data_IF_100371626606
#
_entry.id   IF_100371626606
#
_cell.length_a   1.000
_cell.length_b   1.000
_cell.length_c   1.000
_cell.angle_alpha   90.00
_cell.angle_beta   90.00
_cell.angle_gamma   90.00
#
_symmetry.space_group_name_H-M   'P 1'
#
loop_
_entity.id
_entity.type
_entity.pdbx_description
1 polymer ?
#
# COMPACT_ATOMS: atom_id res chain seq x y z
N UNK A 1 -27.75 6.73 11.41
CA UNK A 1 -26.78 6.22 9.47
C UNK A 1 -25.34 6.13 10.24
N UNK A 2 -25.23 4.76 10.28
CA UNK A 2 -23.62 4.46 9.78
C UNK A 2 -23.41 4.26 8.73
N UNK A 3 -21.97 5.09 8.88
CA UNK A 3 -21.72 4.75 7.72
C UNK A 3 -20.09 3.83 7.78
N UNK A 4 -20.32 3.35 7.23
CA UNK A 4 -19.37 1.98 7.46
C UNK A 4 -18.57 1.93 5.74
N UNK A 5 -17.23 2.67 6.28
CA UNK A 5 -15.97 2.46 5.42
C UNK A 5 -15.77 1.18 4.25
N UNK A 6 -15.33 0.43 2.96
CA UNK A 6 -15.21 -0.51 2.99
C UNK A 6 -14.13 -0.10 2.08
N UNK A 7 -12.93 -0.69 2.81
CA UNK A 7 -11.49 -0.63 2.12
C UNK A 7 -11.63 -1.97 1.72
N UNK A 8 -10.90 -2.54 0.30
CA UNK A 8 -10.68 -3.36 -0.11
C UNK A 8 -8.98 -3.39 -0.79
N UNK A 9 -8.63 -4.56 -1.10
CA UNK A 9 -7.59 -4.81 -2.11
C UNK A 9 -7.68 -5.23 -3.73
N UNK A 10 -7.50 -4.88 -4.43
CA UNK A 10 -7.89 -5.28 -5.92
C UNK A 10 -6.53 -6.11 -6.54
N UNK A 11 -5.53 -5.45 -6.35
CA UNK A 11 -4.40 -5.75 -7.24
C UNK A 11 -3.00 -5.34 -6.75
N UNK A 12 -1.82 -6.25 -6.59
CA UNK A 12 -0.60 -5.62 -6.31
C UNK A 12 0.40 -5.94 -7.84
N UNK A 13 0.90 -5.09 -8.33
CA UNK A 13 2.27 -5.04 -8.84
C UNK A 13 3.42 -4.81 -8.88
N UNK A 14 4.21 -5.61 -8.47
CA UNK A 14 5.80 -5.68 -8.17
C UNK A 14 6.58 -5.95 -9.60
N UNK A 15 7.71 -4.97 -9.36
CA UNK A 15 9.16 -4.86 -10.14
C UNK A 15 10.48 -5.11 -9.65
N UNK A 16 11.09 -6.16 -9.52
CA UNK A 16 12.37 -6.57 -8.40
C UNK A 16 12.13 -5.84 -7.18
N UNK A 17 11.78 -6.95 -6.25
CA UNK A 17 11.63 -6.79 -5.18
C UNK A 17 12.17 -8.05 -4.58
N UNK A 18 13.31 -8.54 -4.22
CA UNK A 18 13.74 -10.10 -3.61
C UNK A 18 13.64 -10.80 -4.66
N UNK A 19 13.05 -12.18 -4.30
CA UNK A 19 12.64 -12.88 -5.24
C UNK A 19 11.55 -12.85 -6.27
N UNK A 20 10.85 -11.35 -5.85
CA UNK A 20 10.05 -11.22 -6.98
C UNK A 20 10.50 -9.87 -8.30
N UNK A 21 10.36 -10.56 -9.24
CA UNK A 21 11.17 -10.25 -10.44
C UNK A 21 10.08 -9.58 -11.37
N UNK A 22 9.26 -9.45 -12.23
CA UNK A 22 7.40 -9.20 -12.72
C UNK A 22 6.72 -9.58 -12.06
N UNK A 23 5.81 -8.85 -11.11
CA UNK A 23 4.50 -10.34 -10.90
C UNK A 23 3.44 -9.09 -10.96
N UNK A 24 2.34 -9.66 -11.24
CA UNK A 24 1.16 -9.67 -10.83
C UNK A 24 0.47 -10.14 -10.01
N UNK A 25 -0.08 -9.45 -8.84
CA UNK A 25 -1.30 -10.51 -8.12
C UNK A 25 -2.32 -9.90 -8.05
N UNK A 26 -3.24 -10.51 -8.83
CA UNK A 26 -4.73 -10.16 -8.82
C UNK A 26 -5.68 -10.91 -7.85
N UNK A 27 -6.43 -10.18 -7.24
CA UNK A 27 -7.69 -10.47 -5.78
C UNK A 27 -8.59 -10.43 -6.55
N UNK A 28 -8.91 -10.24 -7.67
CA UNK A 28 -10.70 -11.23 -8.20
C UNK A 28 -10.46 -12.11 -8.47
N UNK A 29 -11.65 -13.07 -8.94
CA UNK A 29 -11.98 -14.46 -9.51
C UNK A 29 -12.12 -13.56 -11.67
N UNK A 30 -12.14 -14.96 -11.91
CA UNK A 30 -12.87 -14.88 -13.02
C UNK A 30 -13.54 -14.17 -13.87
N UNK A 31 -14.67 -13.39 -12.77
CA UNK A 31 -15.38 -12.61 -12.80
C UNK A 31 -15.41 -11.15 -12.08
N UNK A 32 -13.97 -11.07 -12.39
CA UNK A 32 -13.71 -9.73 -11.62
C UNK A 32 -14.33 -9.20 -10.33
N UNK A 33 -14.81 -10.48 -9.39
CA UNK A 33 -15.25 -10.16 -7.95
C UNK A 33 -14.10 -10.47 -6.81
N UNK A 34 -13.85 -9.26 -6.26
CA UNK A 34 -13.31 -9.87 -4.87
C UNK A 34 -12.82 -11.30 -4.20
N UNK A 35 -12.49 -11.55 -3.98
CA UNK A 35 -12.17 -13.12 -3.20
C UNK A 35 -12.01 -12.59 -1.72
N UNK A 36 -13.58 -13.13 -0.64
CA UNK A 36 -13.23 -13.19 0.81
C UNK A 36 -11.66 -13.67 1.00
N UNK A 37 -11.46 -14.53 0.75
CA UNK A 37 -10.15 -15.21 1.10
C UNK A 37 -9.26 -15.23 0.01
N UNK A 38 -7.77 -15.02 0.12
CA UNK A 38 -6.59 -14.98 -0.40
C UNK A 38 -5.37 -15.95 -0.21
N UNK A 39 -5.18 -17.19 -0.28
CA UNK A 39 -3.92 -17.41 -0.05
C UNK A 39 -2.86 -17.65 -0.86
N UNK A 40 -1.59 -17.08 -0.30
CA UNK A 40 -0.60 -17.17 -1.01
C UNK A 40 0.36 -17.97 -0.79
N UNK A 41 0.66 -19.01 -1.37
CA UNK A 41 0.93 -20.66 -1.51
C UNK A 41 2.52 -20.43 -2.41
N UNK A 42 3.23 -21.25 -2.49
CA UNK A 42 4.71 -21.44 -2.80
C UNK A 42 5.57 -21.61 -1.46
N UNK A 43 6.69 -22.68 -2.33
CA UNK A 43 8.08 -22.96 -2.02
C UNK A 43 8.37 -21.84 -0.87
N UNK A 44 9.49 -22.48 0.25
CA UNK A 44 10.29 -21.49 1.18
C UNK A 44 11.16 -20.45 0.31
N UNK A 45 11.44 -19.37 0.67
CA UNK A 45 12.20 -18.52 0.00
C UNK A 45 11.50 -17.75 -1.14
N UNK A 46 9.78 -18.18 -2.01
CA UNK A 46 9.17 -17.75 -2.81
C UNK A 46 8.64 -15.94 -3.25
N UNK A 47 9.30 -15.50 -1.85
CA UNK A 47 8.77 -14.13 -1.78
C UNK A 47 7.50 -13.94 -1.24
N UNK A 48 6.70 -15.10 -0.65
CA UNK A 48 5.11 -14.95 -0.13
C UNK A 48 5.48 -13.38 1.35
N UNK A 49 6.24 -13.80 2.30
CA UNK A 49 6.45 -12.84 3.25
C UNK A 49 7.01 -11.50 2.56
N UNK A 50 7.46 -11.25 1.83
CA UNK A 50 8.07 -10.17 0.67
C UNK A 50 6.47 -9.53 0.39
N UNK A 51 5.90 -9.92 -0.32
CA UNK A 51 4.30 -9.59 -1.02
C UNK A 51 3.70 -8.78 0.82
N UNK A 52 3.52 -9.60 1.31
CA UNK A 52 2.60 -9.28 2.11
C UNK A 52 3.54 -7.52 2.94
N UNK A 53 5.14 -7.72 3.06
CA UNK A 53 5.75 -6.74 3.42
C UNK A 53 5.01 -5.79 2.61
N UNK A 54 5.14 -5.87 0.92
CA UNK A 54 4.88 -4.67 0.50
C UNK A 54 3.62 -4.15 0.51
N UNK A 55 3.10 -4.68 0.58
CA UNK A 55 0.93 -4.84 1.12
C UNK A 55 1.18 -3.41 2.10
N UNK A 56 1.74 -4.17 3.48
CA UNK A 56 1.84 -3.08 4.38
C UNK A 56 3.00 -1.92 4.27
N UNK A 57 3.80 -1.65 3.00
CA UNK A 57 4.56 -0.25 2.96
C UNK A 57 3.58 0.25 1.97
N UNK A 58 2.97 -0.22 1.18
CA UNK A 58 2.02 0.61 0.46
C UNK A 58 0.83 1.38 0.82
N UNK A 59 0.06 0.38 2.00
CA UNK A 59 -0.68 0.86 3.10
C UNK A 59 -0.14 2.07 3.64
N UNK A 60 1.29 2.37 3.95
CA UNK A 60 1.16 3.28 5.13
C UNK A 60 1.59 4.66 4.29
N UNK A 61 1.89 4.31 2.66
CA UNK A 61 1.66 5.64 2.31
C UNK A 61 0.71 6.20 1.90
N UNK A 62 -0.26 6.00 2.14
CA UNK A 62 -1.84 6.32 2.21
C UNK A 62 -1.89 7.48 3.30
N UNK A 63 -0.82 7.42 4.65
CA UNK A 63 -0.76 8.09 5.08
C UNK A 63 0.12 9.55 5.13
N UNK A 64 1.13 9.32 4.38
CA UNK A 64 1.43 10.39 4.38
C UNK A 64 0.65 11.78 3.01
N UNK A 65 0.81 12.76 3.95
CA UNK A 65 -0.20 14.29 3.38
C UNK A 65 0.80 15.33 2.88
N UNK A 66 2.17 15.00 3.58
CA UNK A 66 3.28 15.95 3.62
C UNK A 66 4.55 15.66 3.27
N UNK A 67 5.32 16.41 2.64
CA UNK A 67 6.74 15.70 3.05
C UNK A 67 7.67 15.15 4.13
N UNK A 68 6.91 16.66 4.78
CA UNK A 68 7.83 16.75 6.26
C UNK A 68 7.47 14.93 7.21
N UNK A 69 6.19 14.04 6.51
CA UNK A 69 5.99 13.04 6.94
C UNK A 69 6.76 11.85 6.78
N UNK A 70 7.49 12.51 5.12
CA UNK A 70 8.16 10.87 4.71
C UNK A 70 10.02 11.02 5.65
N UNK A 71 9.95 12.03 6.18
CA UNK A 71 11.55 11.74 7.18
C UNK A 71 11.12 11.06 8.54
N UNK A 72 9.73 10.39 8.40
CA UNK A 72 9.39 9.45 9.63
C UNK A 72 8.77 8.37 9.50
N UNK A 73 9.44 7.76 8.08
CA UNK A 73 9.05 6.59 7.15
C UNK A 73 9.82 5.42 7.99
N UNK A 74 9.16 4.58 8.79
CA UNK A 74 9.83 3.68 9.25
C UNK A 74 10.86 2.90 8.76
N UNK A 75 12.15 2.64 9.49
CA UNK A 75 13.15 1.48 8.99
C UNK A 75 12.35 0.66 7.95
N UNK A 76 11.89 -0.21 8.75
CA UNK A 76 11.19 -1.27 8.40
C UNK A 76 10.66 -0.68 6.59
N UNK A 77 10.15 -0.07 6.55
CA UNK A 77 9.53 -0.10 5.28
C UNK A 77 10.81 0.54 4.33
N UNK A 78 11.58 1.82 5.00
CA UNK A 78 12.50 1.72 4.02
C UNK A 78 13.46 0.93 3.43
N UNK A 79 13.62 -0.14 4.05
CA UNK A 79 14.17 -1.24 3.65
C UNK A 79 13.67 -2.12 2.27
N UNK A 80 11.98 -1.83 3.00
CA UNK A 80 11.61 -2.87 1.52
C UNK A 80 11.60 -2.25 0.37
N UNK A 81 11.44 -0.93 0.45
CA UNK A 81 11.13 0.36 -1.00
C UNK A 81 12.22 0.23 -1.44
N UNK A 82 13.45 0.66 -0.36
CA UNK A 82 14.93 0.47 -0.99
C UNK A 82 15.71 -0.94 -1.49
N UNK A 83 15.04 -1.98 -1.63
CA UNK A 83 14.84 -3.08 -2.49
C UNK A 83 14.45 -3.18 -4.03
N UNK A 84 13.18 -2.57 -3.32
CA UNK A 84 12.30 -2.53 -4.63
C UNK A 84 12.26 -1.52 -5.74
N UNK A 85 11.96 -1.91 -7.29
CA UNK A 85 12.32 -1.06 -7.99
C UNK A 85 11.29 -0.37 -8.41
N UNK A 86 9.85 -1.16 -7.74
CA UNK A 86 8.78 -0.39 -8.49
C UNK A 86 7.60 -1.31 -7.75
N UNK A 87 6.58 -1.00 -7.32
CA UNK A 87 5.26 -1.38 -6.42
C UNK A 87 4.49 -0.65 -6.77
N UNK A 88 3.11 -0.84 -7.15
CA UNK A 88 1.54 -0.08 -7.20
C UNK A 88 0.52 -1.33 -6.35
N UNK A 89 -0.14 -0.57 -5.92
CA UNK A 89 -1.35 -1.64 -5.02
C UNK A 89 -2.16 -1.10 -5.54
N UNK A 90 -3.52 -1.41 -6.16
CA UNK A 90 -4.95 -0.83 -6.27
C UNK A 90 -5.74 -1.18 -5.59
N UNK A 91 -6.42 -0.36 -5.12
CA UNK A 91 -7.65 -0.28 -3.86
C UNK A 91 -8.85 -0.36 -4.63
N UNK A 92 -9.78 -0.64 -3.44
CA UNK A 92 -11.51 -0.35 -3.62
C UNK A 92 -11.72 0.44 -2.69
N UNK A 93 -11.94 1.53 -1.98
CA UNK A 93 -12.19 2.28 -1.14
C UNK A 93 -13.73 2.77 -1.64
N UNK A 94 -14.98 2.09 -0.99
CA UNK A 94 -16.18 2.50 -1.67
C UNK A 94 -16.33 2.24 -3.06
N UNK A 95 -15.61 1.19 -3.19
CA UNK A 95 -16.50 1.06 -4.58
C UNK A 95 -15.22 2.01 -5.60
N UNK A 96 -14.92 3.06 -5.31
CA UNK A 96 -13.94 4.22 -5.74
C UNK A 96 -12.40 3.37 -5.95
N UNK A 97 -11.95 3.20 -7.26
CA UNK A 97 -10.71 2.36 -7.38
C UNK A 97 -9.16 3.71 -7.08
N UNK A 98 -8.54 3.43 -6.24
CA UNK A 98 -7.62 4.33 -6.17
C UNK A 98 -6.20 3.35 -6.17
N UNK A 99 -5.19 3.79 -6.33
CA UNK A 99 -3.53 3.64 -6.57
C UNK A 99 -3.08 4.15 -6.35
N UNK A 100 -2.06 3.34 -5.12
CA UNK A 100 -0.58 3.74 -4.11
C UNK A 100 0.37 3.04 -4.91
N UNK A 101 1.44 3.66 -5.27
CA UNK A 101 2.71 3.38 -5.69
C UNK A 101 3.78 3.65 -4.71
N UNK A 102 5.13 2.82 -5.20
CA UNK A 102 6.62 3.28 -4.81
C UNK A 102 7.23 3.29 -6.61
N UNK A 103 8.32 3.79 -6.69
CA UNK A 103 8.92 3.86 -8.13
C UNK A 103 10.45 4.49 -7.49
N UNK A 104 11.72 3.75 -7.80
CA UNK A 104 12.76 4.07 -8.04
C UNK A 104 12.72 4.80 -9.34
N UNK A 105 13.21 6.02 -9.15
CA UNK A 105 13.42 7.08 -10.20
C UNK A 105 14.89 6.66 -11.28
N UNK A 106 14.92 6.15 -12.00
CA UNK A 106 16.10 6.27 -12.81
C UNK A 106 15.57 7.21 -14.07
N UNK A 107 13.78 6.55 -14.09
CA UNK A 107 13.48 7.23 -15.40
C UNK A 107 12.43 8.02 -15.64
N UNK A 108 12.10 9.00 -16.84
CA UNK A 108 11.69 10.48 -16.65
C UNK A 108 10.24 10.33 -16.36
N UNK A 109 9.98 11.58 -15.85
CA UNK A 109 9.06 11.82 -15.04
C UNK A 109 7.68 11.67 -16.16
N UNK A 110 7.51 11.72 -17.45
CA UNK A 110 6.88 11.90 -18.32
C UNK A 110 5.52 11.05 -17.77
N UNK A 111 5.35 9.77 -17.24
CA UNK A 111 4.54 8.91 -17.41
C UNK A 111 3.66 9.27 -16.09
N UNK A 112 3.66 10.55 -15.52
CA UNK A 112 2.69 10.61 -14.58
C UNK A 112 1.21 10.35 -14.66
N UNK A 113 0.49 9.74 -14.50
CA UNK A 113 -1.30 9.79 -14.81
C UNK A 113 -1.54 10.34 -13.63
N UNK A 114 -2.52 11.25 -13.89
CA UNK A 114 -3.50 12.15 -13.25
C UNK A 114 -4.20 11.30 -12.65
N UNK A 115 -3.64 11.02 -11.45
CA UNK A 115 -4.64 10.03 -9.93
C UNK A 115 -4.47 8.59 -9.80
N UNK A 116 -2.75 8.90 -9.01
CA UNK A 116 -1.90 7.74 -8.54
C UNK A 116 -0.94 8.96 -6.90
N UNK A 117 -1.22 8.03 -6.14
CA UNK A 117 -0.89 8.35 -5.17
C UNK A 117 0.04 7.70 -4.80
N UNK A 118 1.20 8.32 -4.50
CA UNK A 118 2.35 7.59 -3.85
C UNK A 118 3.95 7.96 -3.86
N UNK A 119 5.07 7.44 -3.58
CA UNK A 119 6.16 8.70 -3.51
C UNK A 119 7.30 7.35 -4.09
N UNK A 120 8.27 8.23 -4.94
CA UNK A 120 9.09 8.38 -5.85
C UNK A 120 10.92 8.34 -5.08
N UNK A 121 11.62 7.71 -5.38
CA UNK A 121 13.08 7.95 -4.86
C UNK A 121 13.97 8.39 -6.17
N UNK A 122 14.10 9.62 -5.71
CA UNK A 122 14.71 10.11 -6.73
C UNK A 122 15.90 11.07 -6.54
N UNK A 123 17.17 11.02 -7.67
CA UNK A 123 18.36 11.31 -7.08
C UNK A 123 18.20 12.66 -7.38
N UNK A 124 18.77 14.03 -6.95
CA UNK A 124 19.09 14.99 -7.38
C UNK A 124 19.99 15.52 -8.09
N UNK A 125 20.39 16.76 -8.39
CA UNK A 125 21.60 17.66 -9.16
C UNK A 125 22.50 17.82 -7.44
N UNK A 126 23.30 16.67 -7.18
CA UNK A 126 24.29 17.08 -6.26
C UNK A 126 24.75 15.33 -5.56
N UNK A 127 24.17 14.46 -5.97
CA UNK A 127 24.30 13.16 -5.16
C UNK A 127 23.55 13.00 -3.74
N UNK A 128 22.49 13.82 -3.92
CA UNK A 128 21.17 13.90 -2.65
C UNK A 128 20.06 13.19 -3.46
N UNK A 129 19.67 11.80 -2.78
CA UNK A 129 18.91 10.85 -2.89
C UNK A 129 17.62 11.65 -1.70
N UNK A 130 16.45 11.92 -2.53
CA UNK A 130 15.19 11.82 -1.45
C UNK A 130 13.94 11.56 -2.00
N UNK A 131 13.07 10.94 -0.69
CA UNK A 131 11.55 10.59 -1.35
C UNK A 131 11.26 11.87 -1.87
N UNK A 132 10.06 11.70 -3.07
CA UNK A 132 9.26 12.83 -3.45
C UNK A 132 7.85 12.44 -3.34
N UNK A 133 7.36 13.05 -2.88
CA UNK A 133 5.63 12.17 -2.83
C UNK A 133 4.94 13.03 -3.74
N UNK A 134 4.19 11.94 -4.38
CA UNK A 134 3.36 12.04 -5.69
C UNK A 134 2.01 12.08 -5.16
N UNK A 135 0.94 13.29 -4.88
CA UNK A 135 -0.42 13.83 -4.17
C UNK A 135 -1.53 13.47 -5.30
N UNK A 136 -2.47 13.06 -4.97
CA UNK A 136 -3.35 12.66 -5.86
C UNK A 136 -4.80 13.11 -4.55
N UNK A 137 -5.44 13.68 -4.92
CA UNK A 137 -7.15 13.68 -3.71
C UNK A 137 -7.49 12.63 -3.49
N UNK A 138 -7.23 11.57 -3.60
CA UNK A 138 -7.39 10.54 -2.47
C UNK A 138 -6.62 10.75 -1.05
N UNK A 139 -5.62 11.17 -1.03
CA UNK A 139 -5.44 11.19 0.53
C UNK A 139 -6.21 12.40 1.10
N UNK A 140 -6.55 13.65 0.42
CA UNK A 140 -7.58 14.23 1.62
C UNK A 140 -8.79 13.17 1.47
N UNK A 141 -9.25 13.03 0.59
CA UNK A 141 -10.60 12.30 0.16
C UNK A 141 -10.46 10.66 1.83
N UNK A 142 -9.62 10.55 1.77
CA UNK A 142 -9.08 9.25 2.70
C UNK A 142 -9.43 10.04 4.63
N UNK A 143 -7.92 11.22 4.53
CA UNK A 143 -7.84 11.83 5.71
C UNK A 143 -9.35 12.76 6.14
N UNK A 144 -10.51 12.96 4.84
CA UNK A 144 -11.34 13.39 5.59
C UNK A 144 -12.52 12.43 5.66
N UNK A 145 -12.35 10.98 5.04
CA UNK A 145 -12.93 10.10 5.69
C UNK A 145 -12.62 9.44 7.30
N UNK A 146 -11.49 9.41 7.43
CA UNK A 146 -11.01 9.22 8.79
C UNK A 146 -11.34 10.25 9.76
N UNK A 147 -11.12 11.60 9.47
CA UNK A 147 -11.55 12.61 10.62
C UNK A 147 -13.27 12.29 10.78
N UNK A 148 -13.58 12.01 9.69
CA UNK A 148 -14.91 11.94 9.74
C UNK A 148 -15.61 10.77 10.28
N UNK A 149 -14.83 9.50 10.68
CA UNK A 149 -15.50 8.26 11.14
C UNK A 149 -14.39 8.45 12.29
N UNK A 150 -13.62 9.12 13.02
CA UNK A 150 -13.06 9.83 14.44
C UNK A 150 -13.93 10.71 15.06
N UNK A 151 -14.50 11.58 14.41
CA UNK A 151 -15.58 12.24 15.20
C UNK A 151 -16.64 12.10 15.65
N UNK A 152 -16.76 11.02 15.65
CA UNK A 152 -17.83 9.68 16.81
C UNK A 152 -16.84 9.15 17.74
N UNK A 153 -16.98 9.22 18.87
CA UNK A 153 -16.46 8.97 19.62
C UNK A 153 -15.73 7.56 19.82
N UNK A 154 -14.13 7.56 20.03
CA UNK A 154 -13.44 6.35 20.15
C UNK A 154 -12.40 7.07 20.79
N UNK A 155 -11.98 7.36 21.78
CA UNK A 155 -11.00 7.73 22.81
C UNK A 155 -9.15 6.99 21.85
N UNK A 156 -8.54 7.61 21.45
CA UNK A 156 -7.24 7.53 21.70
C UNK A 156 -7.16 5.62 21.22
N UNK A 157 -6.79 5.34 19.85
CA UNK A 157 -6.26 4.43 19.07
C UNK A 157 -5.65 4.78 17.82
N UNK A 158 -4.70 4.80 18.11
CA UNK A 158 -3.41 4.64 16.71
C UNK A 158 -4.41 3.38 15.47
N UNK A 159 -3.45 3.76 14.11
CA UNK A 159 -4.32 2.84 13.39
C UNK A 159 -3.57 1.23 13.19
N UNK A 160 -3.34 1.26 14.87
CA UNK A 160 -2.78 -0.37 15.12
C UNK A 160 -4.22 -1.11 15.00
N UNK A 161 -5.70 -0.60 14.61
CA UNK A 161 -6.77 -1.08 14.96
C UNK A 161 -6.68 -2.87 13.25
N UNK A 162 -6.02 -2.48 12.46
CA UNK A 162 -5.71 -3.12 11.43
C UNK A 162 -4.85 -4.96 11.62
N UNK A 163 -5.35 -5.23 12.41
CA UNK A 163 -5.22 -6.72 12.94
C UNK A 163 -5.22 -7.51 12.04
N UNK A 164 -3.90 -7.94 11.27
CA UNK A 164 -4.05 -8.67 10.40
C UNK A 164 -3.09 -9.90 11.32
N UNK A 165 -3.87 -11.28 11.92
CA UNK A 165 -3.39 -12.52 12.40
C UNK A 165 -2.45 -13.12 11.45
N UNK A 166 -1.29 -13.02 11.69
CA UNK A 166 -0.49 -14.13 11.10
C UNK A 166 -0.33 -15.33 12.11
N UNK A 167 -1.15 -16.44 11.99
CA UNK A 167 -0.75 -17.78 12.84
C UNK A 167 0.23 -18.45 12.11
N UNK A 168 0.68 -19.16 13.17
CA UNK A 168 2.30 -19.61 12.61
C UNK A 168 1.50 -21.42 11.98
N UNK A 169 0.89 -21.78 11.15
CA UNK A 169 0.74 -23.04 10.95
C UNK A 169 -0.60 -23.53 11.25
N UNK A 170 -1.70 -24.28 10.18
CA UNK A 170 -1.49 -23.92 8.76
C UNK A 170 -1.91 -22.93 8.29
N UNK A 171 -1.58 -21.97 7.38
CA UNK A 171 -1.76 -20.50 7.37
C UNK A 171 -2.90 -20.47 6.56
N UNK A 172 -4.22 -19.93 7.27
CA UNK A 172 -5.36 -19.17 7.05
C UNK A 172 -4.80 -17.54 7.60
N UNK A 173 -4.83 -16.58 6.20
CA UNK A 173 -4.69 -15.00 6.30
C UNK A 173 -6.20 -14.87 6.46
N UNK A 174 -6.84 -14.41 8.05
CA UNK A 174 -7.85 -14.18 8.23
C UNK A 174 -8.47 -12.19 7.97
N UNK A 175 -8.52 -11.21 6.82
CA UNK A 175 -8.39 -9.99 7.59
C UNK A 175 -10.02 -9.98 7.56
N UNK A 176 -10.22 -9.28 9.01
CA UNK A 176 -11.16 -8.97 9.97
C UNK A 176 -11.34 -7.61 9.72
N UNK A 177 -12.17 -6.48 8.90
CA UNK A 177 -12.67 -5.52 9.38
C UNK A 177 -13.77 -5.38 10.06
N UNK A 178 -13.80 -5.16 11.68
CA UNK A 178 -14.64 -4.74 12.69
C UNK A 178 -15.05 -3.70 12.47
#
# INVERSE_FOLDING_TARGET
>A
MEIIMQIKISSLRVKNCGALKDIKIDLTDTTGQLQPVTVLGGANGSGKTTVLELIFALAELLKFYSTTDLASIDNRLQAILKRTEYAQMEWLIDNVKCRVFFKKSQISTADIDHGEHGITWQAFYSNTRAWHLQYSDISDKLSQLISLSQGKELCSSRFSDLMFVVCSSPFVVVALAT
#
